data_IF_240930380987
#
_entry.id   IF_240930380987
#
_cell.length_a   1.000
_cell.length_b   1.000
_cell.length_c   1.000
_cell.angle_alpha   90.00
_cell.angle_beta   90.00
_cell.angle_gamma   90.00
#
_symmetry.space_group_name_H-M   'P 1'
#
loop_
_entity.id
_entity.type
_entity.pdbx_description
1 polymer ?
#
# COMPACT_ATOMS: atom_id res chain seq x y z
N UNK A 1 -5.44 -20.84 -10.06
CA UNK A 1 -6.01 -21.21 -8.81
C UNK A 1 -6.60 -19.62 -8.06
N UNK A 2 -7.36 -19.59 -8.49
CA UNK A 2 -8.26 -18.70 -7.56
C UNK A 2 -8.39 -18.42 -5.98
N UNK A 3 -7.87 -17.91 -5.37
CA UNK A 3 -8.36 -18.15 -3.74
C UNK A 3 -9.10 -16.75 -3.40
N UNK A 4 -10.14 -16.74 -3.34
CA UNK A 4 -10.99 -15.74 -2.88
C UNK A 4 -10.88 -15.85 -1.38
N UNK A 5 -10.33 -15.31 -0.72
CA UNK A 5 -10.43 -14.90 0.94
C UNK A 5 -11.25 -13.61 1.10
N UNK A 6 -12.65 -13.53 1.41
CA UNK A 6 -13.03 -12.39 1.76
C UNK A 6 -13.75 -12.71 2.75
N UNK A 7 -13.68 -12.19 3.88
CA UNK A 7 -14.10 -12.76 5.43
C UNK A 7 -13.21 -12.16 7.03
N UNK A 8 -11.92 -11.27 6.62
CA UNK A 8 -10.75 -10.52 7.58
C UNK A 8 -11.93 -9.46 8.00
N UNK A 9 -10.90 -9.09 9.28
CA UNK A 9 -11.60 -7.81 9.94
C UNK A 9 -10.28 -6.88 9.66
N UNK A 10 -10.96 -5.88 9.23
CA UNK A 10 -10.00 -4.77 9.21
C UNK A 10 -10.01 -3.78 10.47
N UNK A 11 -8.60 -3.63 11.12
CA UNK A 11 -8.14 -3.12 11.94
C UNK A 11 -8.30 -2.06 11.83
N UNK A 12 -8.85 -0.89 12.97
CA UNK A 12 -9.20 0.60 13.15
C UNK A 12 -9.19 1.08 14.73
N UNK A 13 -8.34 1.92 14.43
CA UNK A 13 -8.12 2.60 16.09
C UNK A 13 -9.29 3.60 16.09
N UNK A 14 -9.69 3.67 17.24
CA UNK A 14 -10.84 4.81 17.49
C UNK A 14 -9.89 6.62 17.02
N UNK A 15 -8.96 6.92 17.74
CA UNK A 15 -8.11 8.36 17.49
C UNK A 15 -7.54 8.31 15.77
N UNK A 16 -6.73 7.46 15.45
CA UNK A 16 -5.64 7.36 14.42
C UNK A 16 -6.56 6.72 13.22
N UNK A 17 -7.43 6.14 13.23
CA UNK A 17 -8.10 5.17 11.95
C UNK A 17 -7.72 4.24 11.82
N UNK A 18 -7.67 3.39 10.48
CA UNK A 18 -7.94 2.25 10.15
C UNK A 18 -6.08 2.24 9.82
N UNK A 19 -5.91 1.02 10.64
CA UNK A 19 -4.16 0.19 10.30
C UNK A 19 -3.63 0.18 8.72
N UNK A 20 -4.45 0.12 7.90
CA UNK A 20 -3.78 0.17 6.27
C UNK A 20 -3.98 1.75 5.82
N UNK A 21 -5.03 2.37 6.57
CA UNK A 21 -4.69 3.58 5.22
C UNK A 21 -3.41 3.86 6.16
N UNK A 22 -3.29 4.28 7.17
CA UNK A 22 -1.95 4.95 8.26
C UNK A 22 -0.46 4.28 7.80
N UNK A 23 -0.90 2.77 7.42
CA UNK A 23 -0.01 2.21 6.71
C UNK A 23 0.45 3.00 5.17
N UNK A 24 -0.59 3.12 4.44
CA UNK A 24 -0.66 3.50 3.18
C UNK A 24 -0.02 4.80 2.97
N UNK A 25 -0.38 5.95 3.54
CA UNK A 25 -0.08 7.39 3.65
C UNK A 25 0.90 7.41 4.25
N UNK A 26 1.41 6.87 4.89
CA UNK A 26 3.12 6.66 5.53
C UNK A 26 4.20 6.18 4.31
N UNK A 27 3.83 5.14 3.51
CA UNK A 27 4.45 4.66 3.09
C UNK A 27 4.85 5.35 1.49
N UNK A 28 3.07 5.99 1.05
CA UNK A 28 2.74 6.81 -0.30
C UNK A 28 4.08 7.97 -0.15
N UNK A 29 3.87 8.81 1.47
CA UNK A 29 4.66 10.17 1.47
C UNK A 29 6.19 9.69 1.09
N UNK A 30 6.01 8.30 1.66
CA UNK A 30 8.31 7.98 1.59
C UNK A 30 8.38 7.57 0.20
N UNK A 31 7.49 7.06 -0.62
CA UNK A 31 7.73 6.89 -1.68
C UNK A 31 7.47 6.81 -3.22
N UNK A 32 6.28 7.68 -3.17
CA UNK A 32 5.46 7.94 -4.39
C UNK A 32 6.47 8.33 -5.55
N UNK A 33 7.41 9.16 -4.88
CA UNK A 33 8.14 10.12 -6.14
C UNK A 33 9.46 8.65 -6.51
N UNK A 34 9.60 7.79 -6.36
CA UNK A 34 10.58 7.25 -6.67
C UNK A 34 10.17 5.33 -6.72
N UNK A 35 8.97 4.90 -6.33
CA UNK A 35 8.63 3.56 -6.50
C UNK A 35 7.94 3.33 -7.12
N UNK A 36 7.39 2.18 -7.93
CA UNK A 36 5.85 2.18 -8.85
C UNK A 36 5.42 1.29 -7.60
N UNK A 37 4.12 1.20 -7.83
CA UNK A 37 2.65 1.21 -7.24
C UNK A 37 2.82 -0.11 -6.19
N UNK A 38 3.24 -1.64 -7.54
CA UNK A 38 3.35 -2.78 -6.41
C UNK A 38 4.02 -2.62 -5.48
N UNK A 39 5.50 -2.29 -5.57
CA UNK A 39 6.43 -2.52 -4.28
C UNK A 39 6.00 -1.74 -3.33
N UNK A 40 5.42 -0.72 -3.39
CA UNK A 40 4.50 0.53 -2.06
C UNK A 40 3.76 -0.35 -1.74
N UNK A 41 2.81 -1.09 -2.39
CA UNK A 41 1.88 -2.01 -1.53
C UNK A 41 2.58 -3.59 -1.03
N UNK A 42 3.23 -3.55 -1.75
CA UNK A 42 4.58 -4.56 -0.66
C UNK A 42 4.61 -4.04 0.49
N UNK A 43 5.14 -3.02 0.25
CA UNK A 43 5.86 -1.88 1.72
C UNK A 43 4.35 -1.98 2.76
N UNK A 44 3.47 -2.01 1.71
CA UNK A 44 2.09 -1.43 2.89
C UNK A 44 2.09 -2.84 3.79
N UNK A 45 1.94 -3.69 2.93
CA UNK A 45 1.66 -5.23 3.56
C UNK A 45 2.59 -5.34 4.53
N UNK A 46 3.80 -5.73 4.63
CA UNK A 46 4.88 -5.30 5.65
C UNK A 46 4.86 -4.79 6.56
N UNK A 47 4.87 -3.67 6.63
CA UNK A 47 3.87 -2.54 7.75
C UNK A 47 3.25 -3.07 8.73
N UNK A 48 1.60 -3.32 8.01
CA UNK A 48 1.05 -4.05 9.04
C UNK A 48 1.09 -5.17 9.52
N UNK A 49 1.40 -5.89 9.04
CA UNK A 49 2.38 -7.23 9.85
C UNK A 49 3.22 -7.50 10.40
N UNK A 50 3.94 -6.40 10.58
CA UNK A 50 4.93 -5.79 11.42
C UNK A 50 4.34 -5.13 12.70
N UNK A 51 3.11 -4.17 12.59
CA UNK A 51 2.64 -3.42 13.10
C UNK A 51 1.73 -4.40 14.60
N UNK A 52 1.13 -5.24 13.46
CA UNK A 52 -0.19 -6.47 14.56
C UNK A 52 0.78 -7.08 15.46
N UNK A 53 2.19 -7.75 14.85
CA UNK A 53 3.11 -8.37 15.68
C UNK A 53 3.24 -7.33 16.86
N UNK A 54 3.81 -6.63 16.75
CA UNK A 54 4.31 -5.58 17.57
C UNK A 54 3.02 -4.74 18.86
N UNK A 55 2.01 -5.06 18.14
CA UNK A 55 1.08 -4.49 19.08
C UNK A 55 0.36 -5.57 19.91
N UNK A 56 0.44 -6.91 19.66
CA UNK A 56 0.24 -8.27 20.17
C UNK A 56 -1.18 -8.29 19.40
N UNK A 57 -1.70 -7.68 18.43
CA UNK A 57 -3.27 -7.87 17.58
C UNK A 57 -3.24 -9.56 17.48
N UNK A 58 -4.01 -9.94 18.34
CA UNK A 58 -4.40 -11.41 18.66
C UNK A 58 -5.04 -11.74 16.81
N UNK A 59 -5.60 -11.14 16.52
CA UNK A 59 -6.60 -11.43 15.53
C UNK A 59 -5.72 -11.35 13.74
N UNK A 60 -4.70 -10.44 14.16
CA UNK A 60 -3.89 -9.79 12.79
C UNK A 60 -3.92 -9.10 11.81
N UNK A 61 -3.75 -8.76 10.64
CA UNK A 61 -4.98 -8.38 9.49
C UNK A 61 -3.86 -8.49 8.26
N UNK A 62 -4.58 -9.27 7.38
CA UNK A 62 -4.22 -9.37 6.19
C UNK A 62 -4.58 -8.41 5.13
N UNK A 63 -3.12 -7.70 4.53
CA UNK A 63 -3.50 -6.57 3.30
C UNK A 63 -3.05 -7.64 2.04
N UNK A 64 -4.75 -7.90 1.06
CA UNK A 64 -4.62 -8.16 -0.02
C UNK A 64 -3.99 -7.25 -1.21
N UNK A 65 -3.77 -7.08 -2.14
CA UNK A 65 -3.75 -6.28 -3.87
C UNK A 65 -3.78 -7.09 -4.17
N UNK A 66 -4.97 -6.83 -5.49
CA UNK A 66 -5.06 -7.73 -6.80
C UNK A 66 -4.34 -5.99 -7.89
N UNK A 67 -3.78 -6.40 -8.64
CA UNK A 67 -3.14 -5.82 -9.96
C UNK A 67 -3.30 -6.45 -11.33
N UNK A 68 -4.33 -6.06 -11.98
CA UNK A 68 -4.77 -6.11 -13.55
C UNK A 68 -3.45 -5.68 -14.71
N UNK A 69 -2.74 -4.80 -14.23
CA UNK A 69 -1.67 -4.17 -15.05
C UNK A 69 -0.92 -5.20 -15.64
N UNK A 70 -0.72 -5.14 -17.10
CA UNK A 70 -0.10 -5.58 -18.25
C UNK A 70 1.12 -6.49 -17.65
N UNK A 71 1.53 -7.33 -18.50
CA UNK A 71 2.77 -7.91 -18.09
C UNK A 71 3.87 -6.28 -18.39
N UNK A 72 4.62 -6.44 -17.57
CA UNK A 72 6.27 -5.43 -18.06
C UNK A 72 5.61 -4.23 -17.62
N UNK A 73 4.71 -3.84 -17.31
CA UNK A 73 4.07 -1.95 -17.13
C UNK A 73 3.82 -1.94 -15.28
N UNK A 74 4.99 -0.92 -15.38
CA UNK A 74 5.43 -0.40 -13.98
C UNK A 74 3.96 1.36 -13.42
N UNK A 75 3.39 0.95 -12.81
CA UNK A 75 2.61 2.20 -11.95
C UNK A 75 3.16 3.14 -11.36
N UNK A 76 4.10 3.98 -12.10
CA UNK A 76 4.57 5.38 -11.32
C UNK A 76 3.64 6.32 -10.98
N UNK A 77 3.49 7.19 -9.82
CA UNK A 77 2.63 8.62 -9.85
C UNK A 77 3.32 9.70 -10.09
N UNK A 78 5.06 9.88 -10.32
CA UNK A 78 5.61 11.26 -10.33
C UNK A 78 4.92 12.16 -9.81
N UNK A 79 4.99 12.14 -8.71
CA UNK A 79 3.91 13.33 -8.05
C UNK A 79 5.55 14.65 -8.21
N UNK A 80 4.42 15.91 -8.38
CA UNK A 80 5.10 16.79 -8.63
C UNK A 80 6.45 17.41 -9.93
N UNK A 81 5.91 16.18 -10.80
CA UNK A 81 6.67 15.97 -12.43
C UNK A 81 5.42 16.97 -13.61
N UNK A 82 6.14 18.14 -13.61
CA UNK A 82 4.96 19.07 -14.24
C UNK A 82 5.58 18.81 -16.07
N UNK A 83 5.07 17.86 -16.50
CA UNK A 83 5.42 17.26 -18.10
C UNK A 83 5.18 18.64 -18.99
N UNK A 84 5.27 19.59 -18.32
CA UNK A 84 5.85 20.54 -19.49
C UNK A 84 6.90 20.97 -20.42
N UNK A 85 6.92 19.90 -21.45
CA UNK A 85 8.29 20.36 -22.61
C UNK A 85 8.82 21.19 -22.69
N UNK A 86 9.93 21.41 -22.32
CA UNK A 86 10.73 21.91 -23.13
C UNK A 86 10.22 21.90 -24.37
N UNK A 87 9.71 21.87 -25.20
CA UNK A 87 10.21 22.32 -26.53
C UNK A 87 10.67 23.84 -27.04
N UNK A 88 11.70 23.73 -26.78
CA UNK A 88 12.69 24.75 -27.95
C UNK A 88 12.55 26.31 -27.67
#
# INVERSE_FOLDING_TARGET
>A
MNLYFVGFLAVRHEVYGSLMIRALVSTMYKHAGHRHMCEIFKNVQQKVRKTCLKRQLHEGQLVVTYDTLTHGRQLYLFPGFNGHRRRE
#
